data_IF_834715652349
#
_entry.id   IF_834715652349
#
_cell.length_a   1.000
_cell.length_b   1.000
_cell.length_c   1.000
_cell.angle_alpha   90.00
_cell.angle_beta   90.00
_cell.angle_gamma   90.00
#
_symmetry.space_group_name_H-M   'P 1'
#
loop_
_entity.id
_entity.type
_entity.pdbx_description
1 polymer ?
#
# COMPACT_ATOMS: atom_id res chain seq x y z
N UNK A 1 -32.08 6.07 -2.37
CA UNK A 1 -31.30 5.80 -0.80
C UNK A 1 -29.95 5.64 -0.79
N UNK A 2 -29.53 6.70 -0.50
CA UNK A 2 -27.20 7.26 -0.49
C UNK A 2 -27.20 6.35 0.43
N UNK A 3 -25.47 5.77 -0.10
CA UNK A 3 -24.97 5.17 1.21
C UNK A 3 -23.70 6.43 1.69
N UNK A 4 -24.33 6.71 3.57
CA UNK A 4 -23.58 7.61 4.07
C UNK A 4 -22.39 6.74 4.38
N UNK A 5 -21.17 7.38 4.61
CA UNK A 5 -19.85 7.76 4.65
C UNK A 5 -18.98 8.60 5.54
N UNK A 6 -18.35 8.67 6.65
CA UNK A 6 -17.47 8.99 7.04
C UNK A 6 -16.00 9.16 6.42
N UNK A 7 -16.12 10.62 5.85
CA UNK A 7 -14.28 10.68 5.02
C UNK A 7 -13.63 10.10 5.52
N UNK A 8 -13.07 10.27 6.83
CA UNK A 8 -12.08 10.56 7.71
C UNK A 8 -11.97 8.88 7.95
N UNK A 9 -12.82 8.21 8.10
CA UNK A 9 -13.02 6.75 8.57
C UNK A 9 -12.27 6.18 7.39
N UNK A 10 -13.36 6.81 6.08
CA UNK A 10 -13.23 5.48 4.90
C UNK A 10 -11.76 5.59 4.62
N UNK A 11 -11.21 7.01 4.69
CA UNK A 11 -9.42 7.03 4.49
C UNK A 11 -8.53 6.35 4.72
N UNK A 12 -9.23 6.28 5.96
CA UNK A 12 -8.35 5.16 7.01
C UNK A 12 -8.17 3.94 6.58
N UNK A 13 -9.25 3.36 6.49
CA UNK A 13 -9.02 1.68 5.55
C UNK A 13 -8.92 1.65 4.34
N UNK A 14 -9.16 2.60 3.24
CA UNK A 14 -8.19 2.54 2.47
C UNK A 14 -6.80 2.34 2.43
N UNK A 15 -6.16 3.48 3.36
CA UNK A 15 -4.97 3.04 3.76
C UNK A 15 -4.51 1.74 4.39
N UNK A 16 -4.97 1.46 5.16
CA UNK A 16 -4.87 0.08 6.03
C UNK A 16 -5.15 -0.63 4.67
N UNK A 17 -6.16 -0.71 3.47
CA UNK A 17 -6.16 -2.15 2.52
C UNK A 17 -4.41 -2.12 1.47
N UNK A 18 -4.45 -0.63 1.16
CA UNK A 18 -3.10 -0.64 0.45
C UNK A 18 -2.02 -0.88 1.63
N UNK A 19 -1.84 -0.26 2.38
CA UNK A 19 -0.52 -0.95 3.58
C UNK A 19 -0.76 -2.50 3.50
N UNK A 20 -1.78 -3.21 3.79
CA UNK A 20 -1.90 -4.51 4.00
C UNK A 20 -1.51 -5.35 2.55
N UNK A 21 -1.62 -4.50 1.41
CA UNK A 21 -0.93 -5.35 0.18
C UNK A 21 0.13 -5.18 0.29
N UNK A 22 0.82 -4.09 0.30
CA UNK A 22 3.05 -4.20 0.77
C UNK A 22 2.94 -4.88 1.69
N UNK A 23 2.26 -5.09 2.86
CA UNK A 23 2.62 -6.33 3.72
C UNK A 23 3.09 -7.50 3.33
N UNK A 24 1.96 -8.01 2.13
CA UNK A 24 1.91 -9.39 1.46
C UNK A 24 2.68 -9.18 0.16
N UNK A 25 3.67 -7.97 -0.02
CA UNK A 25 4.03 -8.44 -1.66
C UNK A 25 4.94 -9.82 -2.19
N UNK A 26 5.28 -10.39 -1.06
CA UNK A 26 6.36 -11.64 -2.08
C UNK A 26 4.80 -12.85 -2.11
N UNK A 27 3.98 -12.55 -2.93
CA UNK A 27 2.91 -13.59 -3.50
C UNK A 27 2.21 -12.94 -4.81
N UNK A 28 1.16 -13.53 -4.88
CA UNK A 28 -0.16 -13.34 -5.74
C UNK A 28 -1.54 -13.18 -5.03
N UNK A 29 -1.19 -12.68 -3.89
CA UNK A 29 -2.74 -13.01 -3.83
C UNK A 29 -3.34 -10.97 -3.97
N UNK A 30 -4.25 -10.86 -3.33
CA UNK A 30 -4.65 -9.52 -3.03
C UNK A 30 -5.02 -9.19 -1.46
N UNK A 31 -5.55 -7.69 -1.71
CA UNK A 31 -6.34 -7.53 -0.25
C UNK A 31 -7.76 -6.78 -0.39
N UNK A 32 -8.53 -6.90 -0.28
CA UNK A 32 -9.90 -6.46 -0.46
C UNK A 32 -10.64 -5.96 0.60
N UNK A 33 -11.20 -4.72 0.62
CA UNK A 33 -11.74 -3.77 1.44
C UNK A 33 -13.57 -3.91 0.95
N UNK A 34 -13.85 -4.23 1.98
CA UNK A 34 -15.76 -3.95 2.08
C UNK A 34 -16.51 -3.41 2.90
N UNK A 35 -17.20 -2.62 2.63
CA UNK A 35 -18.47 -2.06 3.14
C UNK A 35 -19.50 -3.00 3.65
N UNK A 36 -19.88 -3.37 4.88
CA UNK A 36 -20.96 -3.91 5.05
C UNK A 36 -22.35 -2.68 5.74
N UNK A 37 -23.20 -3.12 5.10
CA UNK A 37 -24.44 -1.70 4.56
C UNK A 37 -25.50 -2.59 5.28
N UNK A 38 -26.59 -1.74 5.97
CA UNK A 38 -27.81 -2.35 6.58
C UNK A 38 -28.48 -1.17 6.40
N UNK A 39 -30.41 -1.23 5.75
CA UNK A 39 -31.15 -0.22 5.63
C UNK A 39 -30.25 1.06 5.01
N UNK A 40 -29.73 1.14 4.08
CA UNK A 40 -29.34 2.33 3.26
C UNK A 40 -27.80 3.04 4.21
N UNK A 41 -27.12 2.52 5.38
CA UNK A 41 -26.09 3.30 6.26
C UNK A 41 -25.48 2.20 6.08
N UNK A 42 -23.87 2.23 6.04
CA UNK A 42 -22.66 2.01 6.22
C UNK A 42 -22.58 1.90 7.71
N UNK A 43 -22.22 0.26 7.67
CA UNK A 43 -22.48 -0.22 9.72
C UNK A 43 -20.90 -0.26 9.96
N UNK A 44 -20.12 -1.03 8.87
CA UNK A 44 -18.66 -1.71 9.32
C UNK A 44 -18.16 -1.80 7.81
N UNK A 45 -16.50 -1.79 8.37
CA UNK A 45 -15.49 -1.72 7.16
C UNK A 45 -15.17 -3.49 7.31
N UNK A 46 -15.05 -4.59 6.19
CA UNK A 46 -14.35 -5.54 6.37
C UNK A 46 -13.27 -5.81 5.20
N UNK A 47 -11.98 -6.09 5.99
CA UNK A 47 -10.87 -6.33 5.06
C UNK A 47 -10.26 -7.58 5.15
N UNK A 48 -10.07 -8.21 3.42
CA UNK A 48 -10.08 -9.32 3.71
C UNK A 48 -9.27 -9.89 2.76
N UNK A 49 -7.99 -11.01 2.90
CA UNK A 49 -6.95 -11.05 2.26
C UNK A 49 -7.15 -12.76 1.96
N UNK A 50 -6.74 -12.70 0.37
CA UNK A 50 -6.55 -13.59 -0.32
C UNK A 50 -5.35 -13.77 -1.09
N UNK A 51 -5.28 -15.31 -1.10
CA UNK A 51 -3.57 -15.88 -1.45
C UNK A 51 -3.58 -15.60 -2.99
N UNK A 52 -5.07 -15.90 -3.54
CA UNK A 52 -4.78 -16.02 -4.85
C UNK A 52 -5.59 -15.11 -5.75
N UNK A 53 -5.68 -14.55 -6.85
CA UNK A 53 -6.48 -13.38 -7.80
C UNK A 53 -7.95 -14.08 -7.97
N UNK A 54 -8.59 -13.46 -7.94
CA UNK A 54 -9.91 -13.20 -8.00
C UNK A 54 -10.76 -13.90 -7.19
N UNK A 55 -10.81 -13.63 -5.64
CA UNK A 55 -11.38 -14.56 -4.67
C UNK A 55 -12.15 -13.11 -4.10
N UNK A 56 -13.83 -13.71 -4.07
CA UNK A 56 -14.70 -12.40 -3.16
C UNK A 56 -15.49 -13.06 -2.47
N UNK A 57 -16.04 -12.14 -1.25
CA UNK A 57 -16.88 -12.65 -0.51
C UNK A 57 -18.68 -12.07 -0.99
N UNK A 58 -19.23 -13.11 -1.26
CA UNK A 58 -20.86 -13.13 -1.24
C UNK A 58 -21.19 -13.16 -0.22
N UNK A 59 -22.39 -11.61 0.08
CA UNK A 59 -23.52 -11.56 1.38
C UNK A 59 -24.28 -10.66 0.64
N UNK A 60 -25.05 -10.49 1.29
CA UNK A 60 -26.50 -9.37 1.04
C UNK A 60 -26.03 -7.95 1.89
N UNK A 61 -25.95 -7.30 1.68
CA UNK A 61 -25.40 -5.63 2.20
C UNK A 61 -24.21 -5.70 2.42
N UNK A 62 -22.94 -6.32 1.06
CA UNK A 62 -21.60 -6.33 1.27
C UNK A 62 -21.59 -5.41 -0.11
N UNK A 63 -20.87 -4.54 0.01
CA UNK A 63 -20.49 -3.62 -1.29
C UNK A 63 -18.80 -3.67 -1.04
N UNK A 64 -18.32 -4.14 -2.44
CA UNK A 64 -16.65 -4.19 -2.48
C UNK A 64 -16.31 -2.55 -2.89
N UNK A 65 -15.35 -2.42 -1.93
CA UNK A 65 -15.29 -0.86 -2.25
C UNK A 65 -13.80 -0.97 -3.03
N UNK A 66 -12.96 -1.76 -2.95
CA UNK A 66 -11.58 -1.84 -3.37
C UNK A 66 -10.78 -3.20 -3.72
N UNK A 67 -10.41 -3.46 -4.85
CA UNK A 67 -9.23 -4.61 -3.98
C UNK A 67 -7.89 -3.89 -4.47
N UNK A 68 -6.72 -4.58 -4.36
CA UNK A 68 -4.98 -4.25 -4.34
C UNK A 68 -4.63 -5.72 -4.35
N UNK A 69 -3.71 -5.92 -5.41
CA UNK A 69 -2.99 -6.65 -5.60
C UNK A 69 -1.70 -6.61 -4.56
N UNK A 70 -1.21 -7.61 -4.68
CA UNK A 70 -0.01 -7.38 -3.45
C UNK A 70 1.43 -7.13 -4.20
N UNK A 71 2.28 -5.87 -4.00
CA UNK A 71 2.97 -5.24 -4.56
C UNK A 71 4.24 -4.41 -3.53
N UNK A 72 5.57 -4.83 -4.02
CA UNK A 72 6.33 -3.76 -3.28
C UNK A 72 6.25 -2.35 -3.72
N UNK A 73 5.91 -1.56 -2.80
CA UNK A 73 5.99 -0.20 -3.62
C UNK A 73 7.41 0.42 -4.30
N UNK A 74 8.70 -0.30 -4.01
CA UNK A 74 9.73 0.08 -4.46
C UNK A 74 10.33 -0.53 -5.82
N UNK A 75 9.05 -1.52 -6.16
CA UNK A 75 9.26 -2.42 -7.57
C UNK A 75 9.97 -1.52 -8.44
N UNK A 76 9.81 -0.08 -8.78
CA UNK A 76 10.20 0.88 -9.92
C UNK A 76 11.34 1.60 -9.68
N UNK A 77 11.74 1.40 -8.85
CA UNK A 77 13.07 2.03 -8.29
C UNK A 77 14.20 1.47 -8.71
N UNK A 78 15.24 2.64 -8.99
CA UNK A 78 16.51 2.41 -8.83
C UNK A 78 17.45 2.17 -7.87
N UNK A 79 17.49 0.95 -7.11
CA UNK A 79 17.99 0.90 -6.05
C UNK A 79 20.10 1.42 -5.82
N UNK A 80 20.53 1.63 -6.88
CA UNK A 80 21.62 1.99 -7.15
C UNK A 80 21.53 3.68 -7.01
N UNK A 81 20.51 4.45 -7.26
CA UNK A 81 20.50 5.88 -7.46
C UNK A 81 19.87 6.58 -5.99
N UNK A 82 19.38 5.84 -5.84
CA UNK A 82 18.60 5.71 -4.29
C UNK A 82 19.59 5.88 -2.95
N UNK A 83 20.39 4.73 -3.50
CA UNK A 83 21.31 4.50 -2.58
C UNK A 83 22.46 5.93 -2.48
N UNK A 84 22.77 6.19 -3.73
CA UNK A 84 23.76 7.09 -3.90
C UNK A 84 23.36 8.86 -3.63
N UNK A 85 21.69 8.46 -3.64
CA UNK A 85 21.33 9.92 -2.78
C UNK A 85 21.19 10.02 -1.29
N UNK A 86 21.07 8.83 -0.40
CA UNK A 86 20.90 8.50 0.93
C UNK A 86 22.09 8.17 1.76
N UNK A 87 23.00 7.78 1.16
CA UNK A 87 24.16 7.41 1.77
C UNK A 87 25.00 8.48 2.74
N UNK A 88 25.20 9.08 3.97
CA UNK A 88 25.80 9.48 4.53
C UNK A 88 27.09 9.61 4.49
N UNK A 89 28.23 11.00 4.65
CA UNK A 89 29.05 11.02 4.21
C UNK A 89 30.47 10.07 4.86
N UNK A 90 30.08 9.43 5.83
CA UNK A 90 30.58 8.20 6.80
C UNK A 90 30.36 6.73 6.51
N UNK A 91 29.21 6.74 6.02
CA UNK A 91 28.70 5.17 5.96
C UNK A 91 29.46 5.22 4.11
N UNK A 92 29.55 5.95 2.86
CA UNK A 92 29.72 5.95 1.83
C UNK A 92 31.83 6.02 1.86
N UNK A 93 32.16 6.86 2.64
CA UNK A 93 33.51 6.63 2.96
C UNK A 93 33.67 5.08 3.37
N UNK A 94 33.24 4.52 4.20
CA UNK A 94 33.10 3.26 4.27
C UNK A 94 32.93 2.06 3.41
N UNK A 95 32.00 2.45 2.92
CA UNK A 95 31.47 1.61 1.89
C UNK A 95 32.58 1.85 0.37
N UNK A 96 32.98 2.59 0.71
CA UNK A 96 34.03 2.81 -0.67
C UNK A 96 35.49 1.31 -0.67
N UNK A 97 35.48 1.13 0.82
CA UNK A 97 36.28 0.64 1.00
C UNK A 97 36.26 -1.50 0.16
N UNK A 98 35.29 -1.27 -0.11
CA UNK A 98 34.80 -2.52 -1.08
C UNK A 98 34.53 -2.22 -2.22
N UNK A 99 34.98 -1.61 -2.81
CA UNK A 99 35.32 -1.12 -4.32
C UNK A 99 33.96 -1.41 -5.45
N UNK A 100 33.07 -1.62 -4.97
CA UNK A 100 31.74 -1.27 -5.91
C UNK A 100 30.93 -0.20 -5.09
N UNK A 101 29.83 0.35 -5.77
CA UNK A 101 28.76 1.03 -5.76
C UNK A 101 27.74 0.76 -5.57
N UNK A 102 27.04 -0.78 -6.16
CA UNK A 102 25.69 -1.38 -6.08
C UNK A 102 25.09 -1.53 -4.55
N UNK A 103 24.04 -1.44 -4.64
CA UNK A 103 23.24 -2.04 -3.78
C UNK A 103 23.45 -3.57 -3.47
N UNK A 104 23.48 -4.14 -4.27
CA UNK A 104 23.66 -5.52 -3.64
C UNK A 104 24.92 -5.68 -3.30
N UNK A 105 26.18 -4.74 -3.20
CA UNK A 105 27.31 -5.06 -2.60
C UNK A 105 26.83 -4.50 -1.14
N UNK A 106 26.37 -2.96 -1.19
CA UNK A 106 26.05 -2.69 -0.19
C UNK A 106 25.10 -3.43 1.19
N UNK A 107 24.42 -4.29 0.25
CA UNK A 107 23.53 -4.86 1.09
C UNK A 107 24.14 -6.54 1.77
N UNK A 108 25.13 -6.30 1.28
CA UNK A 108 26.05 -7.63 1.47
C UNK A 108 26.32 -7.33 2.81
N UNK A 109 27.74 -6.33 2.79
CA UNK A 109 27.84 -5.80 3.61
C UNK A 109 27.52 -4.76 4.84
N UNK A 110 26.69 -4.37 4.48
CA UNK A 110 25.54 -3.33 5.56
C UNK A 110 24.20 -3.66 5.66
N UNK A 111 24.07 -5.38 6.05
CA UNK A 111 22.55 -5.55 6.09
C UNK A 111 21.81 -4.95 6.74
N UNK A 112 22.24 -4.64 8.11
CA UNK A 112 21.32 -3.84 8.71
C UNK A 112 20.86 -2.12 8.48
N UNK A 113 21.62 -1.90 7.78
CA UNK A 113 21.51 -0.70 7.30
C UNK A 113 20.61 -0.80 5.88
N UNK A 114 20.99 -1.55 4.67
CA UNK A 114 20.23 -2.06 3.88
C UNK A 114 18.92 -2.12 3.77
N UNK A 115 18.77 -2.79 5.32
CA UNK A 115 16.81 -3.18 6.14
C UNK A 115 16.16 -1.61 6.44
N UNK A 116 17.32 -0.93 6.98
CA UNK A 116 16.60 0.06 7.07
C UNK A 116 16.45 1.47 5.86
N UNK A 117 17.03 1.32 5.06
CA UNK A 117 16.88 2.16 4.08
C UNK A 117 15.84 1.66 3.13
N UNK A 118 15.45 0.17 2.77
CA UNK A 118 14.19 -0.10 2.28
C UNK A 118 13.01 0.04 2.84
N UNK A 119 13.24 -0.23 4.39
CA UNK A 119 11.97 0.11 4.93
C UNK A 119 11.57 2.08 4.81
N UNK A 120 12.53 2.81 4.87
CA UNK A 120 12.18 4.01 4.65
C UNK A 120 11.82 4.38 2.85
N UNK A 121 12.56 3.91 2.34
CA UNK A 121 12.29 3.90 0.85
C UNK A 121 10.74 3.52 0.32
N UNK A 122 10.34 2.22 1.03
CA UNK A 122 8.94 1.75 1.04
C UNK A 122 7.91 2.74 1.85
N UNK A 123 8.44 3.00 3.01
CA UNK A 123 7.03 3.70 3.36
C UNK A 123 7.34 5.56 3.12
N UNK A 124 8.25 5.44 2.32
CA UNK A 124 8.13 7.03 1.20
C UNK A 124 6.99 6.58 0.33
N UNK A 125 7.56 5.79 -0.06
CA UNK A 125 6.85 5.36 -1.85
C UNK A 125 5.45 5.06 -1.43
N UNK A 126 4.82 4.67 -0.48
CA UNK A 126 3.26 3.84 -0.05
C UNK A 126 2.86 5.57 0.28
N UNK A 127 3.68 6.43 0.99
CA UNK A 127 2.71 7.53 1.75
C UNK A 127 2.91 8.88 0.10
N UNK A 128 3.49 8.20 -1.28
CA UNK A 128 3.22 9.08 -2.06
C UNK A 128 2.15 8.38 -3.35
N UNK A 129 1.82 6.87 -2.83
CA UNK A 129 0.89 6.23 -3.28
C UNK A 129 -0.71 6.42 -2.95
N UNK A 130 -0.73 6.50 -1.50
CA UNK A 130 -1.90 5.71 -0.56
C UNK A 130 -2.88 7.43 -1.10
N UNK A 131 -2.32 8.23 -1.50
CA UNK A 131 -3.58 9.84 -1.74
C UNK A 131 -3.93 9.99 -2.98
N UNK A 132 -2.98 9.24 -4.06
CA UNK A 132 -3.77 8.82 -5.19
C UNK A 132 -4.87 7.45 -5.51
N UNK A 133 -4.31 6.70 -4.38
CA UNK A 133 -5.46 5.63 -4.38
C UNK A 133 -7.03 5.93 -3.59
N UNK A 134 -6.87 6.71 -2.39
CA UNK A 134 -8.11 6.81 -2.02
C UNK A 134 -8.78 7.59 -2.70
N UNK A 135 -8.18 8.91 -3.52
CA UNK A 135 -8.99 9.73 -4.62
C UNK A 135 -9.78 8.90 -5.83
N UNK A 136 -8.71 7.54 -6.50
CA UNK A 136 -9.54 6.82 -7.45
C UNK A 136 -10.41 6.34 -6.85
N UNK A 137 -10.50 5.19 -5.64
CA UNK A 137 -11.58 4.56 -4.92
C UNK A 137 -12.64 5.79 -4.54
N UNK A 138 -12.75 6.71 -3.77
CA UNK A 138 -13.65 7.96 -4.28
C UNK A 138 -14.32 7.88 -5.54
N UNK A 139 -13.60 8.55 -6.38
CA UNK A 139 -14.13 8.30 -7.30
C UNK A 139 -14.93 6.96 -8.19
N UNK A 140 -14.60 6.09 -8.02
CA UNK A 140 -15.18 4.93 -8.51
C UNK A 140 -16.21 4.79 -7.74
N UNK A 141 -16.26 4.92 -6.44
CA UNK A 141 -17.43 4.43 -5.69
C UNK A 141 -19.02 5.64 -5.92
N UNK A 142 -18.37 6.76 -6.31
CA UNK A 142 -19.21 7.70 -6.50
C UNK A 142 -19.91 7.39 -8.08
N UNK A 143 -19.06 6.95 -8.75
CA UNK A 143 -19.85 6.62 -10.28
C UNK A 143 -20.75 5.15 -10.17
N UNK A 144 -20.38 4.23 -9.08
CA UNK A 144 -21.29 3.18 -8.93
C UNK A 144 -22.45 3.40 -7.78
N UNK A 145 -22.16 4.33 -7.01
CA UNK A 145 -23.37 4.44 -5.85
C UNK A 145 -23.79 5.85 -5.35
N UNK A 146 -24.81 6.49 -5.35
CA UNK A 146 -25.34 7.71 -4.38
C UNK A 146 -24.43 7.40 -3.03
N UNK A 147 -23.34 7.87 -2.92
CA UNK A 147 -22.84 8.43 -1.68
C UNK A 147 -23.32 9.94 -0.80
N UNK A 148 -23.16 9.93 0.03
CA UNK A 148 -23.18 11.10 0.92
C UNK A 148 -21.85 11.04 1.97
N UNK A 149 -21.01 11.94 1.84
CA UNK A 149 -19.96 12.14 2.45
C UNK A 149 -20.26 13.14 4.10
N UNK A 150 -20.18 12.43 5.24
CA UNK A 150 -20.33 13.12 6.11
C UNK A 150 -18.73 13.06 7.03
#
# INVERSE_FOLDING_TARGET
>A
MGLKINLEEFKKEVTKCVTEAVRLHHGNGEVQLYIEQRDGEKVDYMLTEFPDKNSWVEGRGLILVMKEEWFDPIDGLDLNDELSACLSDELAEEFKKYGSSTWGCFAQHFPDQAEEFLSEWRQNELAEIIPGRIDEVIRDLESLYDVEWI
#
